data_IF_336175935269
#
_entry.id   IF_336175935269
#
_cell.length_a   1.000
_cell.length_b   1.000
_cell.length_c   1.000
_cell.angle_alpha   90.00
_cell.angle_beta   90.00
_cell.angle_gamma   90.00
#
_symmetry.space_group_name_H-M   'P 1'
#
loop_
_entity.id
_entity.type
_entity.pdbx_description
1 polymer ?
#
# COMPACT_ATOMS: atom_id res chain seq x y z
N UNK A 1 47.75 -17.73 26.38
CA UNK A 1 48.35 -15.96 26.49
C UNK A 1 46.72 -15.13 26.84
N UNK A 2 46.67 -15.02 28.20
CA UNK A 2 45.09 -14.45 28.26
C UNK A 2 45.53 -12.72 28.44
N UNK A 3 44.59 -11.60 27.63
CA UNK A 3 44.94 -10.71 27.30
C UNK A 3 44.30 -9.70 28.31
N UNK A 4 44.86 -8.79 28.89
CA UNK A 4 44.77 -8.69 30.35
C UNK A 4 44.33 -7.29 29.50
N UNK A 5 42.75 -7.42 29.09
CA UNK A 5 42.38 -5.99 29.22
C UNK A 5 41.68 -5.00 30.48
N UNK A 6 42.11 -3.79 30.17
CA UNK A 6 42.26 -2.94 31.24
C UNK A 6 40.57 -3.20 31.30
N UNK A 7 40.26 -3.71 32.00
CA UNK A 7 38.38 -3.58 32.74
C UNK A 7 38.01 -2.16 33.40
N UNK A 8 37.36 -1.44 32.73
CA UNK A 8 37.08 0.39 33.50
C UNK A 8 36.12 0.08 34.42
N UNK A 9 36.55 0.82 35.68
CA UNK A 9 35.99 1.29 36.77
C UNK A 9 34.13 1.27 36.50
N UNK A 10 33.50 1.77 35.12
CA UNK A 10 32.57 1.78 34.43
C UNK A 10 31.97 0.12 34.24
N UNK A 11 32.71 -0.24 33.72
CA UNK A 11 32.50 -1.88 33.39
C UNK A 11 32.51 -2.61 34.59
N UNK A 12 33.01 -2.44 35.68
CA UNK A 12 32.53 -2.95 36.90
C UNK A 12 31.20 -2.86 37.53
N UNK A 13 31.12 -1.60 37.47
CA UNK A 13 29.79 -0.78 37.90
C UNK A 13 28.88 -1.42 36.92
N UNK A 14 28.73 -1.41 35.78
CA UNK A 14 27.95 -1.68 34.87
C UNK A 14 27.67 -3.26 35.14
N UNK A 15 28.74 -4.65 35.68
CA UNK A 15 28.30 -5.63 35.47
C UNK A 15 27.53 -5.83 37.11
N UNK A 16 27.69 -5.15 38.06
CA UNK A 16 27.23 -5.18 39.37
C UNK A 16 25.93 -4.20 39.07
N UNK A 17 25.67 -3.73 38.25
CA UNK A 17 24.40 -3.11 38.03
C UNK A 17 22.59 -4.37 37.34
N UNK A 18 23.93 -5.18 35.93
CA UNK A 18 23.00 -6.09 35.86
C UNK A 18 22.21 -7.39 36.66
N UNK A 19 23.07 -7.04 37.82
CA UNK A 19 23.26 -8.62 39.31
C UNK A 19 21.75 -7.80 39.64
N UNK A 20 20.95 -6.93 39.77
CA UNK A 20 20.16 -5.78 40.09
C UNK A 20 18.92 -6.59 39.19
N UNK A 21 18.92 -6.60 38.05
CA UNK A 21 17.91 -7.16 37.32
C UNK A 21 17.51 -8.99 36.76
N UNK A 22 18.53 -9.28 37.77
CA UNK A 22 18.97 -10.86 37.74
C UNK A 22 17.81 -11.36 38.46
N UNK A 23 16.64 -12.26 37.70
CA UNK A 23 15.52 -13.28 38.10
C UNK A 23 15.90 -14.19 39.31
N UNK A 24 15.82 -13.84 40.62
CA UNK A 24 16.07 -14.77 41.54
C UNK A 24 14.77 -15.86 41.27
N UNK A 25 15.10 -17.04 40.70
CA UNK A 25 14.33 -18.15 40.49
C UNK A 25 13.60 -18.78 42.08
N UNK A 26 12.78 -18.86 42.92
CA UNK A 26 12.69 -19.83 44.33
C UNK A 26 12.37 -21.01 43.64
N UNK A 27 13.24 -21.13 44.65
CA UNK A 27 13.14 -23.28 44.03
C UNK A 27 11.51 -23.75 44.83
N UNK A 28 10.43 -23.37 44.50
CA UNK A 28 9.38 -23.86 44.71
C UNK A 28 8.85 -24.34 43.70
N UNK A 29 8.32 -25.68 44.40
CA UNK A 29 7.65 -26.96 43.22
C UNK A 29 6.20 -26.07 42.55
N UNK A 30 6.74 -26.40 41.01
CA UNK A 30 5.83 -26.33 40.57
C UNK A 30 4.17 -26.49 40.71
N UNK A 31 3.37 -26.48 40.90
CA UNK A 31 1.75 -26.69 41.02
C UNK A 31 1.14 -26.79 39.75
N UNK A 32 1.82 -25.91 39.22
CA UNK A 32 0.75 -25.70 37.44
C UNK A 32 1.12 -26.49 36.52
N UNK A 33 -0.02 -26.55 35.79
CA UNK A 33 -0.17 -27.75 34.79
C UNK A 33 0.96 -27.57 33.40
N UNK A 34 1.33 -28.30 32.92
CA UNK A 34 2.25 -27.90 31.75
C UNK A 34 1.56 -27.39 30.42
N UNK A 35 2.10 -26.26 30.22
CA UNK A 35 2.40 -25.34 29.00
C UNK A 35 2.14 -25.93 27.84
N UNK A 36 1.11 -25.86 27.09
CA UNK A 36 0.53 -26.07 25.74
C UNK A 36 1.71 -25.45 24.97
N UNK A 37 1.97 -26.30 23.62
CA UNK A 37 1.94 -25.45 22.95
C UNK A 37 1.11 -24.04 22.00
N UNK A 38 1.07 -23.02 21.71
CA UNK A 38 0.53 -22.31 20.93
C UNK A 38 1.66 -21.81 19.73
N UNK A 39 0.79 -22.60 18.81
CA UNK A 39 1.31 -22.53 17.66
C UNK A 39 1.31 -20.75 17.19
N UNK A 40 1.59 -19.92 16.99
CA UNK A 40 1.68 -18.54 16.68
C UNK A 40 2.56 -18.11 15.36
N UNK A 41 1.42 -18.27 14.23
CA UNK A 41 2.29 -17.62 12.80
C UNK A 41 1.62 -16.30 12.79
N UNK A 42 3.00 -15.34 12.78
CA UNK A 42 3.05 -14.02 12.41
C UNK A 42 2.88 -14.21 11.10
N UNK A 43 1.59 -13.29 10.35
CA UNK A 43 1.02 -12.98 9.30
C UNK A 43 2.17 -11.97 9.03
N UNK A 44 3.20 -11.74 8.29
CA UNK A 44 3.89 -10.83 8.02
C UNK A 44 3.14 -9.99 6.72
N UNK A 45 1.74 -10.31 6.09
CA UNK A 45 1.14 -9.08 5.13
C UNK A 45 1.26 -7.77 5.70
N UNK A 46 1.67 -6.54 4.83
CA UNK A 46 1.52 -5.52 4.95
C UNK A 46 0.14 -4.86 4.61
N UNK A 47 -0.70 -5.59 4.04
CA UNK A 47 -2.04 -5.18 4.19
C UNK A 47 -2.96 -5.24 5.51
N UNK A 48 -2.40 -5.85 6.36
CA UNK A 48 -3.26 -5.45 7.18
C UNK A 48 -5.10 -6.22 7.85
N UNK A 49 -5.20 -6.81 7.01
CA UNK A 49 -6.71 -7.94 7.00
C UNK A 49 -7.04 -7.29 7.73
N UNK A 50 -6.59 -7.68 9.66
CA UNK A 50 -6.48 -8.70 10.57
C UNK A 50 -6.93 -7.12 11.19
N UNK A 51 -6.61 -5.94 10.55
CA UNK A 51 -6.65 -4.41 11.65
C UNK A 51 -7.77 -4.11 12.31
N UNK A 52 -8.83 -4.87 12.35
CA UNK A 52 -10.17 -5.10 13.25
C UNK A 52 -10.37 -6.09 14.05
N UNK A 53 -9.61 -7.30 13.98
CA UNK A 53 -9.18 -8.22 14.84
C UNK A 53 -8.76 -7.67 16.51
N UNK A 54 -7.90 -6.32 16.52
CA UNK A 54 -7.02 -6.43 17.59
C UNK A 54 -7.40 -4.90 17.99
N UNK A 55 -8.31 -4.45 18.83
CA UNK A 55 -8.90 -3.59 19.41
C UNK A 55 -8.05 -3.18 20.31
N UNK A 56 -7.12 -3.80 20.52
CA UNK A 56 -6.42 -3.21 22.18
C UNK A 56 -5.10 -2.27 21.79
N UNK A 57 -5.22 -1.23 22.40
CA UNK A 57 -3.92 -0.36 22.21
C UNK A 57 -3.25 0.56 21.53
N UNK A 58 -3.11 -0.16 20.15
CA UNK A 58 -2.41 0.07 19.17
C UNK A 58 -3.23 1.34 17.92
N UNK A 59 -4.16 1.93 18.40
CA UNK A 59 -4.91 2.45 17.47
C UNK A 59 -4.45 3.11 16.42
N UNK A 60 -3.29 4.15 16.95
CA UNK A 60 -2.30 4.74 15.83
C UNK A 60 -1.83 4.28 14.01
N UNK A 61 -1.48 2.84 14.59
CA UNK A 61 -1.04 2.05 13.58
C UNK A 61 -2.14 1.51 12.66
N UNK A 62 -3.13 1.02 13.51
CA UNK A 62 -4.31 0.53 12.93
C UNK A 62 -5.09 1.48 11.82
N UNK A 63 -4.53 3.03 12.16
CA UNK A 63 -5.24 4.48 11.37
C UNK A 63 -4.49 3.97 10.32
N UNK A 64 -3.19 4.40 10.51
CA UNK A 64 -1.71 4.24 9.87
C UNK A 64 -1.96 3.34 8.22
N UNK A 65 -2.22 2.40 9.05
CA UNK A 65 -2.26 0.61 7.71
C UNK A 65 -4.00 0.98 7.05
N UNK A 66 -4.85 1.54 7.51
CA UNK A 66 -5.92 2.13 6.81
C UNK A 66 -5.35 3.15 5.87
N UNK A 67 -4.84 4.13 6.04
CA UNK A 67 -4.46 4.92 4.92
C UNK A 67 -3.67 4.27 4.28
N UNK A 68 -2.74 3.57 4.46
CA UNK A 68 -1.56 2.90 3.43
C UNK A 68 -2.47 2.05 2.73
N UNK A 69 -3.59 1.31 3.21
CA UNK A 69 -4.66 0.56 2.08
C UNK A 69 -5.43 1.28 0.94
N UNK A 70 -6.06 2.59 1.53
CA UNK A 70 -6.45 3.30 0.29
C UNK A 70 -5.62 3.82 -0.49
N UNK A 71 -4.36 4.24 -0.29
CA UNK A 71 -2.94 4.74 -1.30
C UNK A 71 -2.96 3.68 -2.22
N UNK A 72 -2.45 2.11 -1.46
CA UNK A 72 -2.21 0.92 -2.24
C UNK A 72 -3.52 0.45 -3.38
N UNK A 73 -4.61 1.15 -2.79
CA UNK A 73 -6.23 0.96 -4.44
C UNK A 73 -5.86 1.74 -5.27
N UNK A 74 -5.44 3.70 -4.58
CA UNK A 74 -5.40 4.53 -5.71
C UNK A 74 -4.33 3.82 -6.08
N UNK A 75 -3.33 3.30 -6.37
CA UNK A 75 -1.93 3.03 -6.73
C UNK A 75 -2.80 2.29 -7.83
N UNK A 76 -3.60 1.12 -7.47
CA UNK A 76 -3.88 0.22 -8.30
C UNK A 76 -4.44 0.38 -9.19
N UNK A 77 -5.62 1.80 -9.01
CA UNK A 77 -5.99 2.20 -10.85
C UNK A 77 -5.62 2.86 -11.17
N UNK A 78 -4.79 4.14 -10.55
CA UNK A 78 -3.31 5.05 -11.92
C UNK A 78 -2.25 3.57 -12.47
N UNK A 79 -2.01 2.35 -12.08
CA UNK A 79 -1.64 1.41 -13.22
C UNK A 79 -2.77 1.01 -13.81
N UNK A 80 -4.13 0.90 -13.95
CA UNK A 80 -4.97 0.81 -14.97
C UNK A 80 -4.87 1.65 -16.19
N UNK A 81 -4.94 2.92 -15.28
CA UNK A 81 -4.63 4.46 -15.97
C UNK A 81 -3.49 4.61 -16.82
N UNK A 82 -2.34 3.90 -16.24
CA UNK A 82 -1.06 4.39 -17.04
C UNK A 82 -0.94 3.13 -18.04
N UNK A 83 -1.46 1.91 -18.07
CA UNK A 83 -1.49 0.99 -19.13
C UNK A 83 -2.85 1.29 -20.12
N UNK A 84 -3.38 1.85 -20.21
CA UNK A 84 -4.49 2.37 -20.97
C UNK A 84 -3.99 3.36 -21.76
N UNK A 85 -2.76 4.31 -20.99
CA UNK A 85 -2.54 5.10 -21.99
C UNK A 85 -1.34 4.54 -23.06
N UNK A 86 -0.61 3.49 -21.96
CA UNK A 86 0.77 3.05 -22.59
C UNK A 86 0.19 2.18 -24.07
N UNK A 87 -0.43 2.07 -23.81
CA UNK A 87 -1.60 1.19 -25.14
C UNK A 87 -2.37 1.97 -26.09
N UNK A 88 -2.15 3.29 -25.76
CA UNK A 88 -3.28 3.83 -27.04
C UNK A 88 -2.62 3.81 -28.05
N UNK A 89 -3.53 4.03 -29.00
CA UNK A 89 -3.16 4.20 -30.51
C UNK A 89 -4.32 4.87 -30.92
N UNK A 90 -3.88 5.82 -31.53
CA UNK A 90 -4.70 7.03 -32.62
C UNK A 90 -5.69 6.26 -33.41
N UNK A 91 -6.95 6.39 -32.78
CA UNK A 91 -8.57 6.02 -33.50
C UNK A 91 -8.52 6.91 -34.82
N UNK A 92 -8.28 8.25 -34.70
CA UNK A 92 -8.07 9.05 -35.92
C UNK A 92 -8.06 8.94 -36.96
N UNK A 93 -5.96 8.40 -36.92
CA UNK A 93 -5.93 7.34 -38.30
C UNK A 93 -6.28 6.59 -39.10
N UNK A 94 -7.44 5.59 -38.24
CA UNK A 94 -8.13 4.26 -38.85
C UNK A 94 -9.66 5.01 -39.12
N UNK A 95 -10.07 6.06 -38.57
CA UNK A 95 -11.49 6.68 -38.94
C UNK A 95 -11.28 7.47 -40.69
N UNK A 96 -12.50 7.56 -41.11
CA UNK A 96 -12.69 7.88 -42.42
C UNK A 96 -12.89 9.48 -42.44
N UNK A 97 -11.84 10.42 -42.81
CA UNK A 97 -12.17 11.76 -43.01
C UNK A 97 -12.89 11.99 -43.90
N UNK A 98 -13.85 12.96 -43.32
CA UNK A 98 -14.72 13.61 -44.21
C UNK A 98 -13.93 14.58 -45.03
N UNK A 99 -14.00 14.59 -46.69
CA UNK A 99 -13.24 15.35 -47.47
C UNK A 99 -13.88 16.78 -47.58
N UNK A 100 -15.19 16.88 -47.50
CA UNK A 100 -16.12 18.33 -48.20
C UNK A 100 -16.98 18.01 -47.34
N UNK A 101 -17.41 19.55 -47.52
CA UNK A 101 -19.14 19.75 -46.86
C UNK A 101 -20.45 18.76 -47.61
N UNK A 102 -20.25 18.44 -49.06
CA UNK A 102 -21.16 17.95 -50.00
C UNK A 102 -21.05 16.73 -50.15
N UNK A 103 -20.11 16.24 -49.04
CA UNK A 103 -20.06 14.78 -49.27
C UNK A 103 -21.33 13.86 -48.48
N UNK A 104 -22.01 12.83 -49.38
CA UNK A 104 -23.08 12.44 -49.38
C UNK A 104 -23.42 11.54 -47.78
N UNK A 105 -21.99 10.81 -47.59
CA UNK A 105 -21.96 10.00 -46.09
C UNK A 105 -21.32 10.64 -45.31
N UNK A 106 -21.54 12.24 -44.87
CA UNK A 106 -21.19 12.94 -44.16
C UNK A 106 -21.78 12.35 -42.54
N UNK A 107 -23.09 12.63 -42.38
CA UNK A 107 -23.77 12.13 -41.35
C UNK A 107 -23.42 11.11 -40.57
N UNK A 108 -23.21 10.15 -41.33
CA UNK A 108 -22.84 8.36 -41.04
C UNK A 108 -21.53 8.25 -40.72
N UNK A 109 -20.52 8.66 -41.27
CA UNK A 109 -19.42 9.23 -40.93
C UNK A 109 -19.13 9.61 -39.73
N UNK A 110 -19.82 11.19 -39.45
CA UNK A 110 -19.32 11.58 -37.47
C UNK A 110 -20.30 10.55 -36.70
N UNK A 111 -21.43 9.65 -37.42
CA UNK A 111 -22.14 9.49 -35.80
C UNK A 111 -20.86 8.55 -35.94
N UNK A 112 -20.48 7.75 -36.85
CA UNK A 112 -19.68 6.16 -36.50
C UNK A 112 -18.38 6.54 -35.64
N UNK A 113 -17.91 8.17 -36.12
CA UNK A 113 -16.96 8.49 -34.95
C UNK A 113 -17.05 8.81 -33.66
N UNK A 114 -18.45 9.33 -33.37
CA UNK A 114 -18.89 9.41 -32.30
C UNK A 114 -19.07 8.46 -31.36
N UNK A 115 -19.80 7.10 -32.07
CA UNK A 115 -19.82 5.97 -31.44
C UNK A 115 -18.94 5.26 -31.10
N UNK A 116 -17.20 5.03 -31.47
CA UNK A 116 -16.38 4.65 -31.53
C UNK A 116 -15.49 5.76 -30.86
N UNK A 117 -15.60 7.08 -30.74
CA UNK A 117 -14.49 7.98 -29.80
C UNK A 117 -14.85 7.67 -28.36
N UNK A 118 -16.60 7.66 -28.24
CA UNK A 118 -17.24 8.05 -26.64
C UNK A 118 -16.67 7.33 -25.71
N UNK A 119 -16.66 6.14 -25.85
CA UNK A 119 -16.21 5.45 -24.90
C UNK A 119 -14.44 5.79 -24.88
N UNK A 120 -13.79 5.91 -25.11
CA UNK A 120 -12.34 6.62 -25.58
C UNK A 120 -11.88 7.32 -24.79
N UNK A 121 -13.06 8.67 -25.28
CA UNK A 121 -12.93 10.30 -24.60
C UNK A 121 -13.40 9.88 -22.93
N UNK A 122 -14.31 8.64 -22.74
CA UNK A 122 -14.54 8.77 -21.06
C UNK A 122 -13.53 8.18 -20.42
N UNK A 123 -12.76 7.37 -21.14
CA UNK A 123 -11.71 6.88 -20.18
C UNK A 123 -10.52 7.88 -19.95
N UNK A 124 -10.29 9.03 -20.91
CA UNK A 124 -9.68 9.97 -20.47
C UNK A 124 -10.07 11.01 -19.95
N UNK A 125 -11.70 11.00 -19.60
CA UNK A 125 -12.21 11.92 -18.27
C UNK A 125 -12.20 11.52 -17.30
N UNK A 126 -12.13 10.05 -16.65
CA UNK A 126 -12.01 9.25 -15.88
C UNK A 126 -10.23 9.14 -15.57
N UNK A 127 -9.65 9.56 -15.92
CA UNK A 127 -8.37 9.54 -15.97
C UNK A 127 -7.58 10.87 -15.69
N UNK A 128 -8.73 12.36 -16.54
CA UNK A 128 -8.21 13.50 -15.50
C UNK A 128 -9.17 13.82 -14.34
N UNK A 129 -10.36 13.22 -13.87
CA UNK A 129 -10.53 13.25 -12.44
C UNK A 129 -9.72 12.16 -11.68
N UNK A 130 -9.28 10.78 -12.05
CA UNK A 130 -8.60 10.19 -11.22
C UNK A 130 -7.09 11.43 -10.58
N UNK A 131 -6.01 11.45 -11.52
CA UNK A 131 -5.30 12.64 -11.43
C UNK A 131 -5.59 14.03 -10.65
N UNK A 132 -6.26 14.74 -10.52
CA UNK A 132 -6.98 15.25 -10.09
C UNK A 132 -7.28 15.11 -7.98
N UNK A 133 -7.65 14.06 -8.12
CA UNK A 133 -8.41 13.96 -6.93
C UNK A 133 -7.22 12.95 -6.82
N UNK A 134 -5.74 12.14 -7.12
CA UNK A 134 -4.92 11.39 -6.54
C UNK A 134 -4.04 12.57 -5.81
N UNK A 135 -3.73 13.79 -6.60
CA UNK A 135 -2.87 14.73 -6.64
C UNK A 135 -3.42 15.82 -5.44
N UNK A 136 -4.36 15.66 -5.11
CA UNK A 136 -5.25 16.59 -3.90
C UNK A 136 -4.99 15.60 -3.04
N UNK A 137 -4.95 14.36 -2.57
CA UNK A 137 -5.29 13.20 -1.53
C UNK A 137 -3.67 13.36 -1.24
N UNK A 138 -2.58 13.60 -2.58
CA UNK A 138 -1.35 13.32 -1.69
C UNK A 138 -0.83 14.44 -0.90
N UNK A 139 -1.10 15.67 -1.76
CA UNK A 139 -0.98 16.93 -0.98
C UNK A 139 -1.58 16.71 0.51
N UNK A 140 -2.69 16.49 0.69
CA UNK A 140 -3.26 17.16 1.51
C UNK A 140 -2.89 16.47 2.98
N UNK A 141 -2.15 17.08 3.84
CA UNK A 141 -2.13 16.97 5.22
C UNK A 141 -2.99 15.97 5.98
#
# INVERSE_FOLDING_TARGET
>A
MASEENITIKDALINVSVLDDLPIVDDQPCIEAFSLTLDCKANFDTNFEDRNAFITGCSKYIEEATRHGEFNEMLRDGFQHAAHLYTWRSCSRAVPVVKSNDQPNRMEINEQIMKVLEPEVRKLYDFMFFTNNAVARFVTK
#
